data_IF_523534624244
#
_entry.id   IF_523534624244
#
_cell.length_a   1.000
_cell.length_b   1.000
_cell.length_c   1.000
_cell.angle_alpha   90.00
_cell.angle_beta   90.00
_cell.angle_gamma   90.00
#
_symmetry.space_group_name_H-M   'P 1'
#
loop_
_entity.id
_entity.type
_entity.pdbx_description
1 polymer ?
#
# COMPACT_ATOMS: atom_id res chain seq x y z
N UNK A 1 14.63 3.28 0.89
CA UNK A 1 13.57 2.12 -0.49
C UNK A 1 13.42 0.65 0.26
N UNK A 2 12.81 -0.24 0.26
CA UNK A 2 12.96 -1.48 1.31
C UNK A 2 13.89 -2.11 0.16
N UNK A 3 14.60 -2.85 1.40
CA UNK A 3 15.72 -3.97 1.09
C UNK A 3 14.94 -5.55 0.21
N UNK A 4 13.70 -5.63 1.02
CA UNK A 4 12.75 -6.42 0.74
C UNK A 4 11.71 -6.70 -0.56
N UNK A 5 11.65 -7.58 -1.09
CA UNK A 5 10.39 -8.14 -2.10
C UNK A 5 9.33 -6.80 -2.50
N UNK A 6 9.01 -6.17 -3.22
CA UNK A 6 7.90 -5.60 -3.02
C UNK A 6 6.63 -5.83 -3.82
N UNK A 7 5.60 -6.43 -3.32
CA UNK A 7 4.11 -6.83 -3.95
C UNK A 7 3.34 -5.52 -3.97
N UNK A 8 2.81 -5.65 -5.74
CA UNK A 8 2.55 -4.70 -5.98
C UNK A 8 1.16 -5.49 -7.52
N UNK A 9 0.11 -5.05 -6.52
CA UNK A 9 -1.84 -5.53 -7.12
C UNK A 9 -2.29 -4.36 -7.75
N UNK A 10 -2.75 -4.88 -9.19
CA UNK A 10 -3.55 -4.17 -10.02
C UNK A 10 -5.08 -4.63 -9.59
N UNK A 11 -5.95 -3.85 -9.10
CA UNK A 11 -7.22 -4.46 -9.05
C UNK A 11 -7.77 -3.02 -9.53
N UNK A 12 -8.88 -4.18 -11.13
CA UNK A 12 -9.68 -3.27 -11.66
C UNK A 12 -10.94 -3.22 -10.88
N UNK A 13 -11.83 -2.17 -11.49
CA UNK A 13 -12.95 -2.22 -11.07
C UNK A 13 -13.41 -2.46 -9.38
N UNK A 14 -12.20 -1.81 -8.55
CA UNK A 14 -12.07 -1.11 -7.14
C UNK A 14 -12.11 0.41 -6.91
N UNK A 15 -11.99 0.31 -5.36
CA UNK A 15 -11.86 2.11 -4.81
C UNK A 15 -11.59 1.85 -3.35
N UNK A 16 -10.37 2.98 -3.24
CA UNK A 16 -10.27 2.96 -1.60
C UNK A 16 -11.26 3.07 -0.70
N UNK A 17 -11.19 2.39 0.15
CA UNK A 17 -12.72 2.22 0.96
C UNK A 17 -12.40 3.32 1.99
N UNK A 18 -12.54 4.23 2.31
CA UNK A 18 -11.98 5.22 3.43
C UNK A 18 -13.31 4.84 4.21
N UNK A 19 -13.26 4.44 5.29
CA UNK A 19 -13.50 4.03 6.85
C UNK A 19 -12.58 4.76 7.54
N UNK A 20 -13.13 5.90 7.60
CA UNK A 20 -12.49 7.10 9.12
C UNK A 20 -13.19 6.41 10.25
N UNK A 21 -12.45 5.41 11.13
CA UNK A 21 -12.31 4.95 12.28
C UNK A 21 -11.76 6.15 13.47
N UNK A 22 -12.72 6.40 14.45
CA UNK A 22 -12.21 6.55 15.84
C UNK A 22 -11.27 5.36 16.37
N UNK A 23 -10.07 5.14 15.35
CA UNK A 23 -9.60 3.95 16.11
C UNK A 23 -8.53 4.96 16.59
N UNK A 24 -7.40 3.75 17.87
CA UNK A 24 -6.00 4.27 18.39
C UNK A 24 -5.23 4.62 17.11
N UNK A 25 -4.52 5.34 17.59
CA UNK A 25 -3.30 6.24 17.19
C UNK A 25 -2.76 5.32 15.76
N UNK A 26 -2.86 3.62 16.03
CA UNK A 26 -2.59 2.74 15.00
C UNK A 26 -3.44 2.61 14.07
N UNK A 27 -4.40 2.95 14.00
CA UNK A 27 -5.68 2.44 13.21
C UNK A 27 -5.50 3.77 11.99
N UNK A 28 -4.57 4.72 12.08
CA UNK A 28 -4.21 5.79 10.90
C UNK A 28 -3.31 4.98 10.33
N UNK A 29 -2.86 3.71 10.10
CA UNK A 29 -1.75 2.98 9.26
C UNK A 29 -2.65 2.18 8.20
N UNK A 30 -4.23 2.02 8.82
CA UNK A 30 -4.78 1.30 7.66
C UNK A 30 -5.72 2.37 7.13
N UNK A 31 -5.85 3.46 7.40
CA UNK A 31 -6.83 4.46 6.71
C UNK A 31 -6.59 4.98 5.36
N UNK A 32 -7.72 4.40 4.55
CA UNK A 32 -7.33 4.58 2.79
C UNK A 32 -6.41 3.07 2.51
N UNK A 33 -5.91 2.13 3.21
CA UNK A 33 -4.92 0.96 2.39
C UNK A 33 -6.52 -0.07 1.97
N UNK A 34 -8.02 -0.09 2.56
CA UNK A 34 -8.91 -0.77 2.47
C UNK A 34 -8.96 -0.87 0.77
N UNK A 35 -9.48 -1.44 0.47
CA UNK A 35 -9.97 -1.92 -1.38
C UNK A 35 -11.36 -2.76 -1.55
N UNK A 36 -12.07 -2.02 -1.62
CA UNK A 36 -13.76 -2.25 -2.09
C UNK A 36 -13.85 -2.23 -3.63
N UNK A 37 -15.07 -3.03 -4.15
CA UNK A 37 -15.29 -2.86 -5.33
C UNK A 37 -15.72 -1.35 -5.90
N UNK A 38 -15.44 -1.34 -7.00
CA UNK A 38 -15.74 0.43 -7.06
C UNK A 38 -15.90 0.30 -9.38
N UNK A 39 -15.84 1.77 -9.64
CA UNK A 39 -15.41 1.83 -11.06
C UNK A 39 -14.11 2.42 -11.84
N UNK A 40 -12.94 2.20 -10.67
CA UNK A 40 -11.70 2.88 -11.19
C UNK A 40 -10.63 1.50 -10.90
N UNK A 41 -9.39 1.63 -10.98
CA UNK A 41 -8.26 0.80 -10.90
C UNK A 41 -7.42 1.31 -9.47
N UNK A 42 -7.15 0.50 -8.54
CA UNK A 42 -6.35 0.79 -7.48
C UNK A 42 -5.31 -0.31 -7.71
N UNK A 43 -3.70 0.37 -7.13
CA UNK A 43 -2.71 -0.39 -7.22
C UNK A 43 -2.58 -0.72 -5.63
N UNK A 44 -2.34 -1.49 -5.28
CA UNK A 44 -2.01 -2.38 -3.63
C UNK A 44 -0.40 -1.93 -3.87
N UNK A 45 0.18 -1.80 -3.01
CA UNK A 45 1.71 -1.78 -2.65
C UNK A 45 2.15 -1.70 -1.52
N UNK A 46 2.79 -2.98 -1.37
CA UNK A 46 3.05 -3.82 -0.23
C UNK A 46 4.47 -4.50 0.55
N UNK A 47 5.56 -3.63 1.52
CA UNK A 47 6.42 -4.40 1.36
C UNK A 47 6.89 -4.76 2.91
N UNK A 48 7.81 -5.93 3.56
CA UNK A 48 7.61 -6.33 4.56
C UNK A 48 8.95 -7.06 5.03
N UNK A 49 9.45 -5.74 6.17
CA UNK A 49 11.16 -6.00 6.30
C UNK A 49 11.17 -6.73 7.74
N UNK A 50 11.51 -8.17 7.87
CA UNK A 50 11.61 -8.33 9.13
C UNK A 50 13.15 -8.02 9.92
N UNK A 51 13.28 -7.89 11.47
CA UNK A 51 14.70 -7.10 11.87
C UNK A 51 14.92 -8.12 12.68
N UNK A 52 14.17 -9.04 13.02
CA UNK A 52 14.51 -10.48 14.02
C UNK A 52 13.91 -10.39 15.33
N UNK A 53 13.10 -9.08 15.68
CA UNK A 53 12.18 -9.12 16.18
C UNK A 53 10.53 -8.37 15.93
N UNK A 54 9.55 -8.76 16.34
CA UNK A 54 8.33 -8.21 15.66
C UNK A 54 7.66 -7.16 16.13
N UNK A 55 8.66 -6.60 17.22
CA UNK A 55 8.94 -4.90 17.15
C UNK A 55 9.68 -4.47 16.66
N UNK A 56 10.63 -4.65 15.84
CA UNK A 56 11.75 -3.75 14.98
C UNK A 56 10.96 -3.97 13.23
N UNK A 57 9.97 -4.92 13.26
CA UNK A 57 10.02 -5.17 11.50
C UNK A 57 8.94 -3.71 11.25
N UNK A 58 9.54 -3.43 9.84
CA UNK A 58 9.07 -2.08 8.96
C UNK A 58 8.36 -2.66 7.84
N UNK A 59 7.51 -2.01 8.08
CA UNK A 59 6.09 -2.22 6.93
C UNK A 59 6.44 -0.95 5.61
N UNK A 60 6.13 -1.18 4.72
CA UNK A 60 6.05 -0.34 3.45
C UNK A 60 4.22 -0.55 2.77
N UNK A 61 3.30 -0.02 2.94
CA UNK A 61 1.99 0.14 2.57
C UNK A 61 1.83 1.54 1.36
N UNK A 62 1.60 1.02 0.48
CA UNK A 62 0.93 2.65 -0.56
C UNK A 62 -0.40 1.84 -1.17
N UNK A 63 -1.81 2.37 -1.45
CA UNK A 63 -3.03 2.01 -1.87
C UNK A 63 -3.02 3.70 -2.47
N UNK A 64 -2.92 3.44 -4.11
CA UNK A 64 -3.26 4.33 -5.14
C UNK A 64 -4.51 4.28 -5.82
N UNK A 65 -5.37 5.29 -6.05
CA UNK A 65 -6.30 5.19 -7.32
C UNK A 65 -6.33 6.07 -8.19
N UNK A 66 -6.89 5.37 -9.27
CA UNK A 66 -6.63 6.02 -10.83
C UNK A 66 -7.52 5.47 -11.90
N UNK A 67 -7.65 6.16 -12.43
CA UNK A 67 -8.77 5.74 -13.85
C UNK A 67 -8.77 5.06 -14.27
N UNK A 68 -9.56 3.82 -14.62
CA UNK A 68 -8.85 2.64 -15.27
C UNK A 68 -8.35 2.21 -16.64
N UNK A 69 -7.18 1.64 -16.27
CA UNK A 69 -6.47 1.29 -17.43
C UNK A 69 -6.65 0.40 -18.80
N UNK A 70 -7.56 1.15 -19.73
CA UNK A 70 -7.98 0.53 -20.79
C UNK A 70 -7.26 0.95 -21.76
N UNK A 71 -6.12 0.92 -21.87
CA UNK A 71 -5.18 0.97 -23.54
C UNK A 71 -4.34 0.55 -23.51
N UNK A 72 -4.65 -0.44 -24.47
CA UNK A 72 -3.08 -1.31 -24.85
C UNK A 72 -2.05 -0.72 -24.89
N UNK A 73 -0.93 -0.87 -24.18
CA UNK A 73 0.30 -0.28 -24.64
C UNK A 73 1.35 -1.09 -24.55
N UNK A 74 2.18 -0.77 -25.78
CA UNK A 74 2.92 -1.16 -26.91
C UNK A 74 4.05 -1.38 -25.38
N UNK A 75 5.16 -2.37 -25.87
CA UNK A 75 6.09 -3.26 -25.32
C UNK A 75 7.31 -2.25 -25.22
N UNK A 76 7.95 -1.99 -23.83
CA UNK A 76 9.05 -0.90 -22.92
C UNK A 76 8.09 0.40 -23.29
N UNK A 77 7.13 0.83 -23.57
CA UNK A 77 6.01 2.27 -23.51
C UNK A 77 6.16 2.20 -22.21
N UNK A 78 6.10 3.49 -21.88
CA UNK A 78 6.38 4.00 -20.58
C UNK A 78 5.26 5.19 -20.34
N UNK A 79 3.60 4.39 -19.50
CA UNK A 79 2.44 5.37 -19.91
C UNK A 79 2.58 6.23 -17.97
N UNK A 80 2.66 7.53 -18.17
CA UNK A 80 2.33 7.89 -16.78
C UNK A 80 0.98 8.21 -16.72
N UNK A 81 0.63 7.51 -15.42
CA UNK A 81 -0.69 7.63 -14.77
C UNK A 81 -0.79 8.45 -13.41
N UNK A 82 -1.64 9.43 -13.78
CA UNK A 82 -2.08 10.18 -12.56
C UNK A 82 -2.96 9.52 -11.43
N UNK A 83 -2.56 9.85 -10.57
CA UNK A 83 -2.96 9.32 -9.13
C UNK A 83 -4.46 10.19 -8.49
N UNK A 84 -5.46 9.79 -8.60
CA UNK A 84 -6.54 10.45 -8.05
C UNK A 84 -6.77 10.76 -6.91
N UNK A 85 -6.29 9.87 -6.07
CA UNK A 85 -6.46 9.68 -4.23
C UNK A 85 -4.96 8.64 -4.06
N UNK A 86 -4.18 8.87 -2.91
CA UNK A 86 -3.65 8.31 -2.20
C UNK A 86 -3.21 7.99 -1.07
N UNK A 87 -2.57 7.27 -0.38
CA UNK A 87 -2.88 6.86 1.05
C UNK A 87 -1.32 6.12 1.20
N UNK A 88 -0.70 6.58 2.16
CA UNK A 88 1.25 5.71 2.27
C UNK A 88 0.80 5.75 3.68
N UNK A 89 1.60 4.69 4.19
CA UNK A 89 2.40 3.93 4.94
C UNK A 89 4.02 3.46 5.22
N UNK A 90 4.70 3.55 6.14
CA UNK A 90 6.52 3.37 6.36
C UNK A 90 6.40 3.42 7.92
N UNK A 91 6.76 2.53 8.78
CA UNK A 91 7.91 2.34 9.53
C UNK A 91 7.05 1.30 10.76
N UNK A 92 7.83 1.26 12.08
CA UNK A 92 8.11 -0.41 12.59
C UNK A 92 6.32 0.37 13.57
N UNK A 93 5.50 -1.06 13.83
CA UNK A 93 4.28 -1.08 14.67
C UNK A 93 5.27 -1.76 15.71
N UNK A 94 5.68 -1.13 16.37
CA UNK A 94 6.04 -1.34 18.29
C UNK A 94 4.40 -1.27 18.86
N UNK A 95 3.97 -2.92 18.96
CA UNK A 95 2.50 -3.05 19.26
C UNK A 95 2.58 -2.91 21.23
N UNK A 96 3.80 -2.75 21.64
CA UNK A 96 4.14 -2.49 22.81
C UNK A 96 4.37 -1.46 23.63
N UNK A 97 5.18 -0.50 22.64
CA UNK A 97 5.87 1.02 23.19
C UNK A 97 5.43 2.04 21.74
N UNK A 98 4.02 1.64 21.23
CA UNK A 98 3.94 3.17 20.23
C UNK A 98 3.96 3.26 19.23
N UNK A 99 4.32 2.18 18.44
CA UNK A 99 4.39 2.68 16.61
C UNK A 99 4.98 4.04 16.40
N UNK A 100 6.27 3.64 15.71
CA UNK A 100 7.26 4.42 15.25
C UNK A 100 7.10 4.71 13.88
N UNK A 101 5.51 5.13 13.30
CA UNK A 101 5.40 5.00 11.68
C UNK A 101 4.85 6.93 11.05
N UNK A 102 4.87 6.70 9.79
CA UNK A 102 4.77 8.06 9.49
C UNK A 102 3.93 7.75 7.98
N UNK A 103 2.98 8.87 7.93
CA UNK A 103 1.74 8.01 7.18
C UNK A 103 1.23 9.38 6.13
N UNK A 104 0.44 9.54 5.11
CA UNK A 104 0.09 10.54 4.91
C UNK A 104 -0.94 10.20 3.26
N UNK A 105 -1.95 11.56 3.32
CA UNK A 105 -2.74 11.39 2.53
C UNK A 105 -2.73 11.99 0.75
N UNK A 106 -3.38 11.75 -0.24
CA UNK A 106 -2.40 12.47 -1.24
C UNK A 106 -1.29 12.89 -1.86
N UNK A 107 -0.40 12.22 -1.52
CA UNK A 107 1.23 12.39 -1.00
C UNK A 107 1.98 12.23 -2.56
N UNK A 108 1.38 10.91 -2.89
CA UNK A 108 2.08 10.13 -4.39
C UNK A 108 1.09 10.67 -5.63
N UNK A 109 1.41 11.39 -6.15
CA UNK A 109 0.43 12.06 -7.38
C UNK A 109 0.65 11.63 -9.41
N UNK A 110 1.40 10.20 -9.33
CA UNK A 110 1.79 9.77 -10.26
C UNK A 110 2.70 8.29 -10.33
N UNK A 111 1.89 7.67 -11.22
CA UNK A 111 2.82 6.07 -11.31
C UNK A 111 3.12 6.15 -12.50
N UNK A 112 4.47 5.41 -12.40
CA UNK A 112 4.90 5.45 -14.12
C UNK A 112 4.11 3.99 -14.54
N UNK A 113 3.66 3.59 -15.23
CA UNK A 113 3.65 1.70 -15.77
C UNK A 113 4.26 2.13 -16.99
N UNK A 114 4.96 0.44 -16.94
CA UNK A 114 5.86 0.19 -17.85
C UNK A 114 5.62 -0.65 -18.59
N UNK A 115 5.15 -1.42 -19.74
CA UNK A 115 4.93 -3.06 -20.61
C UNK A 115 6.21 -3.53 -20.56
N UNK A 116 6.43 -4.47 -19.63
CA UNK A 116 7.51 -5.81 -19.85
C UNK A 116 6.93 -6.88 -20.41
N UNK A 117 8.16 -7.55 -21.64
CA UNK A 117 7.72 -9.33 -21.83
C UNK A 117 6.79 -9.43 -21.44
N UNK A 118 7.19 -9.87 -19.92
CA UNK A 118 5.94 -10.90 -18.93
C UNK A 118 4.90 -9.82 -18.70
N UNK A 119 4.65 -8.79 -18.50
CA UNK A 119 3.35 -7.96 -18.08
C UNK A 119 3.43 -6.15 -17.85
N UNK A 120 2.98 -6.06 -16.87
CA UNK A 120 3.24 -4.80 -16.06
C UNK A 120 4.38 -4.49 -14.86
N UNK A 121 5.19 -3.28 -15.14
CA UNK A 121 5.67 -2.87 -13.93
C UNK A 121 5.30 -2.08 -13.70
N UNK A 122 5.36 -1.16 -12.27
CA UNK A 122 4.90 0.10 -11.67
C UNK A 122 6.27 0.74 -11.01
N UNK A 123 6.38 1.81 -11.39
CA UNK A 123 7.41 2.57 -10.65
C UNK A 123 6.89 3.98 -10.26
N UNK A 124 6.51 4.19 -9.02
CA UNK A 124 6.95 5.50 -8.30
C UNK A 124 8.29 5.69 -7.71
N UNK A 125 8.43 7.20 -8.13
CA UNK A 125 9.72 8.22 -8.30
C UNK A 125 9.13 9.64 -7.31
N UNK A 126 9.58 10.02 -6.13
CA UNK A 126 9.68 11.46 -5.66
C UNK A 126 9.61 11.27 -4.38
N UNK A 127 9.88 12.55 -3.68
CA UNK A 127 9.18 12.70 -2.40
C UNK A 127 7.97 12.46 -1.94
N UNK A 128 7.48 11.59 -0.42
CA UNK A 128 6.67 11.72 -0.20
C UNK A 128 6.20 12.37 1.38
N UNK A 129 5.56 13.49 1.05
CA UNK A 129 5.21 14.45 1.93
C UNK A 129 4.23 13.63 2.54
N UNK A 130 4.66 13.29 4.33
CA UNK A 130 3.82 12.37 5.42
C UNK A 130 4.07 12.90 6.56
N UNK A 131 3.53 12.43 7.53
CA UNK A 131 3.70 13.16 9.17
C UNK A 131 3.87 11.70 9.55
N UNK A 132 4.68 12.33 10.97
CA UNK A 132 4.91 11.05 11.88
C UNK A 132 3.88 10.81 12.73
N UNK A 133 3.23 9.68 13.15
CA UNK A 133 2.13 9.35 13.46
C UNK A 133 1.88 10.07 15.18
N UNK A 134 2.97 9.69 16.14
CA UNK A 134 3.12 9.51 17.13
C UNK A 134 3.52 12.08 17.50
N UNK A 135 4.05 12.54 16.72
CA UNK A 135 4.33 13.41 16.92
C UNK A 135 3.70 14.57 16.31
N UNK A 136 2.90 14.09 15.43
CA UNK A 136 2.72 14.67 14.25
C UNK A 136 3.71 15.45 13.41
N UNK A 137 4.76 15.51 13.51
CA UNK A 137 5.60 16.09 13.13
C UNK A 137 5.98 15.83 11.33
N UNK A 138 5.24 17.16 10.70
CA UNK A 138 6.07 16.59 9.26
C UNK A 138 7.19 16.26 8.39
N UNK A 139 6.96 14.83 7.77
CA UNK A 139 8.58 14.58 7.70
C UNK A 139 8.26 14.51 5.90
N UNK A 140 9.60 14.30 5.30
CA UNK A 140 10.05 14.05 3.94
C UNK A 140 10.38 12.62 3.88
N UNK A 141 10.08 11.68 2.66
CA UNK A 141 10.63 10.54 2.88
C UNK A 141 10.43 10.55 1.08
N UNK A 142 11.55 9.36 0.74
CA UNK A 142 11.55 8.76 -0.82
C UNK A 142 11.25 7.92 -0.73
N UNK A 143 9.84 7.64 -1.81
CA UNK A 143 9.58 6.46 -2.48
C UNK A 143 10.37 6.68 -3.55
N UNK A 144 11.09 5.45 -3.94
CA UNK A 144 11.30 4.58 -5.34
C UNK A 144 10.95 3.31 -5.04
N UNK A 145 9.46 2.96 -5.93
CA UNK A 145 9.35 1.33 -5.64
C UNK A 145 9.30 1.16 -7.34
N UNK A 146 9.89 0.04 -7.60
CA UNK A 146 9.76 -0.37 -8.88
C UNK A 146 9.56 -2.06 -8.39
N UNK A 147 8.33 -2.55 -8.93
CA UNK A 147 7.55 -3.86 -9.23
C UNK A 147 7.15 -4.46 -10.42
N UNK A 148 7.08 -5.59 -10.29
CA UNK A 148 6.41 -6.86 -11.25
C UNK A 148 4.45 -6.50 -10.79
N UNK A 149 3.75 -5.84 -11.50
CA UNK A 149 2.16 -5.96 -11.47
C UNK A 149 1.66 -7.07 -11.46
N UNK A 150 1.09 -7.91 -10.38
CA UNK A 150 -0.01 -9.23 -10.45
C UNK A 150 -1.38 -8.44 -10.83
N UNK A 151 -1.97 -8.85 -11.35
CA UNK A 151 -3.66 -8.39 -11.62
C UNK A 151 -5.11 -9.57 -10.14
N UNK A 152 -5.15 -8.87 -9.67
CA UNK A 152 -6.17 -9.26 -9.05
C UNK A 152 -7.75 -8.98 -9.15
N UNK A 153 -8.65 -9.45 -8.07
CA UNK A 153 -10.15 -9.36 -7.85
C UNK A 153 -10.24 -8.68 -6.65
N UNK A 154 -11.09 -8.13 -6.43
CA UNK A 154 -11.28 -7.40 -4.93
C UNK A 154 -11.47 -8.58 -3.96
N UNK A 155 -12.41 -9.57 -4.19
CA UNK A 155 -12.26 -11.29 -3.68
C UNK A 155 -11.26 -11.95 -3.16
N UNK A 156 -10.03 -11.74 -3.84
CA UNK A 156 -9.19 -12.36 -4.12
C UNK A 156 -7.85 -11.84 -2.79
N UNK A 157 -7.97 -10.48 -2.33
CA UNK A 157 -7.37 -10.05 -1.78
C UNK A 157 -7.68 -10.79 -0.33
N UNK A 158 -6.28 -10.66 0.08
CA UNK A 158 -6.37 -11.05 1.71
C UNK A 158 -6.43 -9.85 2.26
N UNK A 159 -6.21 -9.80 3.73
CA UNK A 159 -6.24 -8.85 4.70
C UNK A 159 -5.13 -8.31 4.76
N UNK A 160 -3.87 -8.14 4.52
CA UNK A 160 -2.59 -7.76 4.24
C UNK A 160 -2.48 -6.90 3.13
N UNK A 161 -3.23 -7.40 2.04
CA UNK A 161 -3.12 -6.90 0.76
C UNK A 161 -4.24 -5.70 0.77
N UNK A 162 -5.19 -5.72 1.41
CA UNK A 162 -6.31 -4.65 1.80
C UNK A 162 -7.74 -5.05 1.64
N UNK A 163 -8.14 -6.36 2.00
CA UNK A 163 -9.18 -7.05 2.04
C UNK A 163 -10.31 -5.74 3.20
N UNK A 164 -11.66 -5.27 2.94
CA UNK A 164 -12.43 -5.06 3.69
C UNK A 164 -12.40 -5.97 5.24
N UNK A 165 -12.50 -5.59 6.15
CA UNK A 165 -12.55 -5.85 7.26
C UNK A 165 -10.70 -5.89 8.24
N UNK A 166 -10.16 -5.17 7.50
CA UNK A 166 -8.63 -4.91 7.32
C UNK A 166 -8.42 -4.46 8.96
N UNK A 167 -7.89 -4.95 10.26
CA UNK A 167 -8.10 -4.06 11.40
C UNK A 167 -6.76 -4.41 11.76
N UNK A 168 -5.93 -3.94 12.90
CA UNK A 168 -4.51 -3.73 13.50
C UNK A 168 -4.35 -5.50 13.12
N UNK A 169 -4.69 -6.42 13.69
CA UNK A 169 -4.02 -7.23 13.17
C UNK A 169 -3.27 -7.53 11.91
N UNK A 170 -4.20 -7.55 10.70
CA UNK A 170 -3.61 -7.22 9.51
C UNK A 170 -2.05 -6.59 9.35
N UNK A 171 -1.78 -5.59 9.95
CA UNK A 171 -0.26 -5.56 9.83
C UNK A 171 0.95 -6.23 9.33
N UNK A 172 0.90 -7.56 9.72
CA UNK A 172 1.72 -8.34 9.42
C UNK A 172 1.47 -9.39 8.53
N UNK A 173 2.22 -9.79 7.35
CA UNK A 173 1.62 -10.40 5.89
C UNK A 173 1.23 -12.17 6.69
N UNK A 174 2.52 -12.46 7.77
CA UNK A 174 2.09 -13.60 8.71
C UNK A 174 1.20 -13.64 9.43
N UNK A 175 0.45 -12.83 10.04
CA UNK A 175 -1.00 -12.79 10.67
C UNK A 175 -2.11 -12.79 9.96
N UNK A 176 -2.26 -12.59 8.65
CA UNK A 176 -2.86 -12.45 7.44
C UNK A 176 -3.18 -13.86 6.37
N UNK A 177 -1.93 -14.09 6.19
CA UNK A 177 -1.73 -15.17 5.05
C UNK A 177 -1.80 -16.53 5.92
N UNK A 178 -1.74 -17.01 7.25
CA UNK A 178 -1.92 -18.06 8.34
C UNK A 178 -3.79 -17.84 8.68
N UNK A 179 -4.40 -19.12 8.22
CA UNK A 179 -5.67 -19.73 9.03
C UNK A 179 -5.47 -19.04 10.00
N UNK A 180 -6.73 -17.87 10.59
CA UNK A 180 -6.25 -17.64 11.94
C UNK A 180 -7.04 -18.95 12.84
N UNK A 181 -6.06 -19.78 13.39
CA UNK A 181 -6.26 -21.38 14.18
C UNK A 181 -6.57 -20.40 15.41
N UNK A 182 -7.65 -20.47 15.55
CA UNK A 182 -8.79 -20.64 17.20
C UNK A 182 -8.21 -20.07 18.07
N UNK A 183 -8.83 -18.66 18.45
CA UNK A 183 -9.15 -17.92 19.60
C UNK A 183 -10.50 -18.93 20.28
#
# INVERSE_FOLDING_TARGET
MPKVPITCLLIDNASIVIKRLDEPPYGRANVGHQIGVGARSVLSIRAWEDFGESDTSQLWKATLEFSPITATMPLDSVKHVLVLRSYFTYGGLFWLNGGGYVWGENTIRQVDLIRTKTGLEAVINGPIAATAALSRTPTRTTGVWRCNIVRREVNQLDLWEGKPGTKFESFHPANTLRPVDHL
#
